data_IF_154664466824
#
_entry.id   IF_154664466824
#
_cell.length_a   1.000
_cell.length_b   1.000
_cell.length_c   1.000
_cell.angle_alpha   90.00
_cell.angle_beta   90.00
_cell.angle_gamma   90.00
#
_symmetry.space_group_name_H-M   'P 1'
#
loop_
_entity.id
_entity.type
_entity.pdbx_description
1 polymer ?
#
# COMPACT_ATOMS: atom_id res chain seq x y z
N UNK A 1 -16.77 4.29 16.89
CA UNK A 1 -15.93 2.86 16.86
C UNK A 1 -16.26 1.78 16.55
N UNK A 2 -16.94 1.01 17.97
CA UNK A 2 -17.22 -0.09 17.75
C UNK A 2 -18.46 -0.38 17.11
N UNK A 3 -19.30 0.67 16.62
CA UNK A 3 -19.90 -0.27 15.80
C UNK A 3 -19.57 0.07 13.94
N UNK A 4 -18.96 1.24 14.06
CA UNK A 4 -17.86 1.17 12.36
C UNK A 4 -17.26 -0.36 12.12
N UNK A 5 -16.53 -0.83 13.61
CA UNK A 5 -15.82 -1.95 13.14
C UNK A 5 -16.73 -3.22 13.29
N UNK A 6 -17.93 -3.03 13.75
CA UNK A 6 -18.50 -4.34 13.43
C UNK A 6 -19.33 -3.83 12.45
N UNK A 7 -19.56 -2.88 11.91
CA UNK A 7 -20.19 -2.86 10.19
C UNK A 7 -18.48 -3.54 9.41
N UNK A 8 -17.68 -2.78 9.10
CA UNK A 8 -16.72 -3.44 8.67
C UNK A 8 -16.94 -5.09 8.70
N UNK A 9 -16.62 -5.57 9.62
CA UNK A 9 -16.99 -6.66 9.78
C UNK A 9 -17.77 -7.70 9.44
N UNK A 10 -19.17 -7.05 9.33
CA UNK A 10 -19.96 -7.76 8.62
C UNK A 10 -19.96 -7.19 7.10
N UNK A 11 -19.30 -6.85 6.67
CA UNK A 11 -19.20 -5.85 4.98
C UNK A 11 -18.09 -6.87 4.81
N UNK A 12 -16.86 -7.14 5.75
CA UNK A 12 -15.72 -8.43 5.23
C UNK A 12 -16.26 -9.80 5.23
N UNK A 13 -17.22 -10.30 6.35
CA UNK A 13 -17.57 -11.16 5.91
C UNK A 13 -18.66 -11.75 4.32
N UNK A 14 -19.55 -10.37 4.13
CA UNK A 14 -20.63 -10.45 2.79
C UNK A 14 -19.40 -10.43 1.71
N UNK A 15 -18.57 -9.40 1.75
CA UNK A 15 -17.48 -9.80 0.51
C UNK A 15 -16.36 -11.26 0.61
N UNK A 16 -16.81 -11.86 1.51
CA UNK A 16 -15.87 -13.64 1.36
C UNK A 16 -16.76 -14.20 1.26
N UNK A 17 -18.39 -14.30 1.28
CA UNK A 17 -19.01 -15.31 1.14
C UNK A 17 -19.47 -14.70 -0.44
N UNK A 18 -19.48 -13.95 -0.87
CA UNK A 18 -19.83 -13.21 -2.67
C UNK A 18 -18.34 -13.67 -3.63
N UNK A 19 -16.97 -13.57 -2.49
CA UNK A 19 -15.76 -14.06 -3.54
C UNK A 19 -16.12 -16.09 -3.51
N UNK A 20 -15.91 -16.02 -2.78
CA UNK A 20 -16.22 -17.15 -2.51
C UNK A 20 -17.72 -18.37 -3.62
N UNK A 21 -18.43 -17.30 -3.21
CA UNK A 21 -20.35 -18.31 -4.23
C UNK A 21 -19.77 -17.90 -5.82
N UNK A 22 -19.63 -16.50 -5.86
CA UNK A 22 -19.80 -16.08 -7.26
C UNK A 22 -17.99 -16.24 -7.83
N UNK A 23 -16.81 -15.89 -7.30
CA UNK A 23 -15.90 -15.98 -8.11
C UNK A 23 -14.93 -16.96 -7.71
N UNK A 24 -15.71 -18.31 -7.03
CA UNK A 24 -14.55 -19.38 -7.51
C UNK A 24 -13.53 -19.26 -6.45
N UNK A 25 -13.24 -18.34 -5.50
CA UNK A 25 -12.22 -17.83 -4.04
C UNK A 25 -12.13 -19.25 -3.36
N UNK A 26 -10.90 -20.13 -3.47
CA UNK A 26 -10.91 -21.36 -2.70
C UNK A 26 -10.75 -20.88 -0.83
N UNK A 27 -10.15 -19.64 -0.73
CA UNK A 27 -9.80 -19.19 0.48
C UNK A 27 -10.07 -17.75 0.24
N UNK A 28 -10.76 -16.98 1.89
CA UNK A 28 -10.81 -15.57 1.86
C UNK A 28 -10.07 -15.42 3.40
N UNK A 29 -9.17 -14.73 3.68
CA UNK A 29 -8.56 -14.43 5.01
C UNK A 29 -9.12 -12.95 5.11
N UNK A 30 -10.01 -12.49 6.54
CA UNK A 30 -9.29 -10.97 6.77
C UNK A 30 -7.88 -11.11 7.86
N UNK A 31 -7.35 -10.20 7.56
CA UNK A 31 -5.99 -9.66 8.10
C UNK A 31 -6.09 -7.67 8.16
N UNK A 32 -4.83 -7.50 8.71
CA UNK A 32 -4.53 -6.49 9.18
C UNK A 32 -5.19 -5.76 10.20
N UNK A 33 -5.56 -4.59 10.22
CA UNK A 33 -6.43 -4.01 11.56
C UNK A 33 -7.49 -4.64 11.94
N UNK A 34 -8.92 -5.29 10.64
CA UNK A 34 -9.58 -5.10 11.52
C UNK A 34 -9.67 -6.77 12.10
N UNK A 35 -8.83 -7.37 12.03
CA UNK A 35 -8.21 -9.01 12.25
C UNK A 35 -7.54 -8.65 13.83
N UNK A 36 -6.89 -7.51 14.06
CA UNK A 36 -6.18 -6.99 15.39
C UNK A 36 -4.86 -6.95 14.78
N UNK A 37 -4.29 -7.15 13.95
CA UNK A 37 -2.89 -7.13 13.70
C UNK A 37 -2.10 -5.74 13.95
N UNK A 38 -3.07 -4.62 14.23
CA UNK A 38 -2.87 -3.38 14.35
C UNK A 38 -4.00 -2.30 14.65
N UNK A 39 -3.73 -1.18 14.88
CA UNK A 39 -4.83 -0.19 15.66
C UNK A 39 -5.68 -0.20 14.88
N UNK A 40 -6.93 -0.01 15.26
CA UNK A 40 -8.48 0.42 14.07
C UNK A 40 -8.39 1.69 14.53
N UNK A 41 -8.99 2.41 13.41
CA UNK A 41 -9.04 3.90 13.38
C UNK A 41 -10.57 4.36 12.37
N UNK A 42 -10.70 5.82 12.15
CA UNK A 42 -11.43 6.11 11.50
C UNK A 42 -11.31 5.88 9.58
N UNK A 43 -9.63 5.64 9.56
CA UNK A 43 -9.54 5.40 8.12
C UNK A 43 -8.36 4.04 7.64
N UNK A 44 -9.42 2.72 8.68
CA UNK A 44 -9.29 1.97 8.28
C UNK A 44 -9.80 1.46 7.37
N UNK A 45 -9.38 0.60 6.92
CA UNK A 45 -9.64 -0.25 5.15
C UNK A 45 -10.17 -1.66 6.22
N UNK A 46 -10.84 -2.32 5.51
CA UNK A 46 -11.11 -3.77 5.12
C UNK A 46 -10.03 -4.43 4.32
N UNK A 47 -9.47 -5.12 4.83
CA UNK A 47 -7.97 -5.82 4.31
C UNK A 47 -8.48 -7.84 4.31
N UNK A 48 -8.76 -7.76 2.86
CA UNK A 48 -9.15 -9.12 2.37
C UNK A 48 -7.64 -9.99 1.44
N UNK A 49 -7.31 -11.18 1.90
CA UNK A 49 -6.28 -12.03 1.18
C UNK A 49 -7.37 -12.80 0.26
N UNK A 50 -7.54 -13.24 -0.74
CA UNK A 50 -8.31 -14.01 -1.69
C UNK A 50 -7.13 -15.32 -2.60
N UNK A 51 -7.73 -16.55 -2.41
CA UNK A 51 -6.63 -17.75 -2.90
C UNK A 51 -7.73 -18.46 -4.15
N UNK A 52 -7.53 -18.01 -5.08
CA UNK A 52 -8.10 -18.97 -6.54
C UNK A 52 -8.83 -18.33 -7.37
N UNK A 53 -9.35 -16.76 -6.96
CA UNK A 53 -9.87 -16.28 -7.77
C UNK A 53 -8.70 -16.09 -9.22
N UNK A 54 -9.33 -16.20 -10.65
CA UNK A 54 -8.65 -15.95 -11.92
C UNK A 54 -8.63 -14.64 -11.90
N UNK A 55 -7.21 -14.08 -12.41
CA UNK A 55 -6.79 -12.48 -12.25
C UNK A 55 -8.01 -11.93 -13.77
N UNK A 56 -8.36 -12.79 -14.58
CA UNK A 56 -9.35 -11.98 -15.50
C UNK A 56 -10.37 -11.30 -14.95
N UNK A 57 -10.92 -12.20 -13.90
CA UNK A 57 -11.93 -11.91 -12.61
C UNK A 57 -11.87 -11.34 -11.47
N UNK A 58 -10.32 -10.78 -11.53
CA UNK A 58 -10.09 -9.98 -10.02
C UNK A 58 -10.78 -9.14 -10.15
N UNK A 59 -10.32 -8.10 -11.08
CA UNK A 59 -11.09 -6.92 -11.39
C UNK A 59 -12.84 -6.71 -10.54
N UNK A 60 -13.59 -7.44 -11.29
CA UNK A 60 -15.04 -8.19 -11.08
C UNK A 60 -15.19 -8.34 -9.65
N UNK A 61 -14.34 -9.10 -9.06
CA UNK A 61 -14.92 -9.22 -8.10
C UNK A 61 -14.31 -8.28 -6.94
N UNK A 62 -13.26 -7.41 -7.23
CA UNK A 62 -12.87 -6.22 -6.42
C UNK A 62 -14.16 -5.33 -6.20
N UNK A 63 -14.88 -4.85 -7.61
CA UNK A 63 -16.16 -4.65 -7.95
C UNK A 63 -17.28 -4.61 -7.10
N UNK A 64 -17.20 -5.96 -7.28
CA UNK A 64 -18.87 -6.35 -6.52
C UNK A 64 -18.48 -6.43 -5.07
N UNK A 65 -17.44 -6.35 -4.50
CA UNK A 65 -17.47 -6.71 -3.29
C UNK A 65 -17.33 -4.69 -2.62
N UNK A 66 -17.05 -3.59 -3.52
CA UNK A 66 -16.79 -2.05 -3.30
C UNK A 66 -18.56 -1.83 -3.27
N UNK A 67 -19.06 -3.08 -4.24
CA UNK A 67 -20.69 -2.19 -3.85
C UNK A 67 -21.19 -2.83 -2.61
N UNK A 68 -20.75 -3.76 -1.76
CA UNK A 68 -21.25 -4.20 -0.34
C UNK A 68 -20.83 -3.57 0.77
N UNK A 69 -19.49 -2.04 0.52
CA UNK A 69 -19.04 -1.43 1.40
C UNK A 69 -19.79 -0.54 1.79
N UNK A 70 -19.66 -0.22 3.63
CA UNK A 70 -20.38 0.90 3.94
C UNK A 70 -20.03 2.01 3.11
N UNK A 71 -20.73 3.51 3.79
CA UNK A 71 -20.44 4.94 3.01
C UNK A 71 -19.16 5.29 3.54
N UNK A 72 -17.56 5.76 2.49
CA UNK A 72 -16.38 6.13 3.53
C UNK A 72 -15.55 5.18 4.00
N UNK A 73 -15.61 3.18 3.55
CA UNK A 73 -15.02 2.12 3.82
C UNK A 73 -14.89 1.72 2.72
N UNK A 74 -13.24 1.67 2.40
CA UNK A 74 -12.50 1.06 1.66
C UNK A 74 -12.05 -0.41 1.56
N UNK A 75 -11.73 -1.29 0.95
CA UNK A 75 -11.36 -2.89 0.62
C UNK A 75 -10.08 -2.58 0.16
N UNK A 76 -9.01 -3.49 0.61
CA UNK A 76 -7.44 -3.98 0.02
C UNK A 76 -7.89 -5.17 0.13
N UNK A 77 -8.05 -5.45 -1.15
CA UNK A 77 -8.13 -7.04 -2.21
C UNK A 77 -6.68 -7.37 -2.35
N UNK A 78 -6.39 -8.66 -1.88
CA UNK A 78 -4.60 -8.74 -1.86
C UNK A 78 -4.96 -10.20 -2.71
N UNK A 79 -4.26 -10.68 -3.79
CA UNK A 79 -4.24 -12.04 -4.60
C UNK A 79 -3.18 -12.37 -3.82
N UNK A 80 -3.87 -13.90 -2.98
CA UNK A 80 -2.71 -14.37 -2.08
C UNK A 80 -1.62 -15.24 -3.31
N UNK A 81 -1.82 -15.35 -4.34
CA UNK A 81 -0.80 -16.15 -5.15
C UNK A 81 0.17 -14.73 -5.58
N UNK A 82 0.23 -13.87 -5.61
CA UNK A 82 1.26 -12.44 -5.79
C UNK A 82 1.27 -12.08 -4.89
N UNK A 83 1.23 -12.42 -3.42
CA UNK A 83 1.65 -11.34 -2.46
C UNK A 83 2.70 -11.78 -1.67
N UNK A 84 3.76 -11.03 -1.73
CA UNK A 84 4.75 -11.26 -1.01
C UNK A 84 5.62 -12.68 -0.10
N UNK A 85 6.15 -13.22 -0.15
CA UNK A 85 6.22 -13.91 0.74
C UNK A 85 6.55 -13.75 2.20
N UNK A 86 6.50 -12.33 2.34
CA UNK A 86 6.71 -12.36 4.56
C UNK A 86 4.92 -11.95 4.35
N UNK A 87 4.60 -10.76 3.76
CA UNK A 87 2.93 -10.86 3.64
C UNK A 87 1.72 -11.87 3.69
N UNK A 88 2.46 -12.92 2.62
CA UNK A 88 1.76 -14.02 2.50
C UNK A 88 1.98 -14.95 3.72
N UNK A 89 2.96 -14.71 4.27
CA UNK A 89 3.20 -15.48 5.75
C UNK A 89 2.47 -15.18 6.89
N UNK A 90 2.35 -13.75 7.57
CA UNK A 90 1.85 -13.65 8.15
C UNK A 90 0.16 -13.59 7.91
N UNK A 91 -0.85 -13.82 6.76
CA UNK A 91 -1.35 -13.85 6.69
C UNK A 91 -1.83 -15.27 7.01
N UNK A 92 -0.80 -15.93 6.18
CA UNK A 92 -1.07 -17.91 6.52
C UNK A 92 -1.33 -18.06 7.99
N UNK A 93 -1.05 -16.93 8.89
CA UNK A 93 -0.60 -17.10 10.27
C UNK A 93 0.96 -18.22 10.51
N UNK A 94 1.78 -17.85 9.78
CA UNK A 94 2.85 -18.88 10.14
C UNK A 94 4.46 -18.48 10.61
N UNK A 95 4.05 -16.54 10.90
CA UNK A 95 4.68 -15.91 11.61
C UNK A 95 3.61 -15.41 12.67
N UNK A 96 4.22 -16.05 14.01
CA UNK A 96 3.73 -15.53 15.16
C UNK A 96 4.24 -13.81 15.48
N UNK A 97 2.84 -13.43 16.11
CA UNK A 97 2.90 -11.88 16.37
C UNK A 97 3.10 -11.61 17.48
N UNK A 98 4.57 -11.07 18.05
CA UNK A 98 4.76 -10.27 19.41
C UNK A 98 3.44 -9.88 19.88
N UNK A 99 3.30 -10.01 21.09
CA UNK A 99 2.28 -9.41 22.01
C UNK A 99 2.62 -7.84 22.39
N UNK A 100 4.14 -7.80 22.02
CA UNK A 100 4.47 -6.75 22.70
C UNK A 100 4.35 -5.60 21.70
N UNK A 101 3.51 -4.51 21.44
CA UNK A 101 3.24 -4.07 20.22
C UNK A 101 4.45 -3.17 19.61
N UNK A 102 5.85 -2.84 20.22
CA UNK A 102 6.87 -2.07 19.21
C UNK A 102 7.26 -3.45 18.93
N UNK A 103 7.37 -4.68 19.15
CA UNK A 103 7.91 -5.38 18.49
C UNK A 103 6.93 -5.89 17.41
N UNK A 104 5.81 -6.25 17.69
CA UNK A 104 4.96 -6.45 16.08
C UNK A 104 4.64 -5.05 15.32
N UNK A 105 5.10 -4.14 15.83
CA UNK A 105 5.11 -3.04 14.75
C UNK A 105 6.15 -3.01 13.73
N UNK A 106 7.78 -3.69 14.58
CA UNK A 106 9.14 -3.36 13.92
C UNK A 106 9.00 -4.62 12.87
N UNK A 107 8.60 -5.78 13.27
CA UNK A 107 8.41 -6.84 12.65
C UNK A 107 7.60 -6.38 11.02
N UNK A 108 6.77 -6.26 11.12
CA UNK A 108 5.80 -5.26 10.09
C UNK A 108 6.39 -4.51 9.37
N UNK A 109 6.89 -3.62 9.39
CA UNK A 109 8.22 -2.55 9.02
C UNK A 109 9.26 -3.66 8.17
N UNK A 110 9.98 -4.12 9.35
CA UNK A 110 11.28 -4.99 8.35
C UNK A 110 10.92 -6.00 6.79
N UNK A 111 9.20 -6.51 7.18
CA UNK A 111 9.04 -7.26 6.24
C UNK A 111 8.50 -6.23 4.78
N UNK A 112 8.08 -4.80 5.12
CA UNK A 112 7.49 -3.95 4.02
C UNK A 112 9.03 -3.62 3.51
N UNK A 113 9.69 -3.85 4.53
CA UNK A 113 11.51 -2.91 4.04
C UNK A 113 11.96 -4.01 2.88
N UNK A 114 11.50 -5.69 3.31
CA UNK A 114 12.17 -6.63 2.66
C UNK A 114 10.90 -6.52 1.38
N UNK A 115 9.73 -6.48 1.46
CA UNK A 115 9.40 -6.36 0.06
C UNK A 115 9.48 -4.77 -0.63
N UNK A 116 10.48 -3.99 -0.04
CA UNK A 116 10.60 -2.65 -1.12
C UNK A 116 11.70 -2.81 -1.72
N UNK A 117 13.00 -3.42 -0.81
CA UNK A 117 14.07 -4.25 -1.78
C UNK A 117 13.72 -5.12 -2.35
N UNK A 118 13.04 -5.67 -2.81
CA UNK A 118 12.78 -6.74 -3.66
C UNK A 118 12.18 -5.98 -5.00
N UNK A 119 11.44 -4.34 -4.95
CA UNK A 119 10.45 -3.41 -6.04
C UNK A 119 12.11 -2.77 -6.45
N UNK A 120 12.78 -2.27 -5.78
CA UNK A 120 14.11 -2.17 -6.07
C UNK A 120 15.24 -2.30 -6.72
N UNK A 121 15.42 -3.78 -6.55
CA UNK A 121 16.36 -4.55 -7.24
C UNK A 121 15.59 -4.82 -8.78
N UNK A 122 13.78 -5.23 -8.75
CA UNK A 122 13.11 -5.14 -9.95
C UNK A 122 13.49 -4.36 -10.85
N UNK A 123 13.51 -3.25 -10.31
CA UNK A 123 13.77 -1.48 -11.06
C UNK A 123 14.75 -1.45 -11.81
N UNK A 124 16.03 -2.04 -11.01
CA UNK A 124 17.23 -1.76 -11.59
C UNK A 124 17.79 -2.94 -12.70
N UNK A 125 17.20 -4.24 -12.26
CA UNK A 125 17.14 -5.03 -13.35
C UNK A 125 16.45 -4.49 -14.63
N UNK A 126 15.47 -4.17 -14.40
CA UNK A 126 14.52 -3.55 -15.88
C UNK A 126 15.17 -2.09 -16.39
N UNK A 127 15.73 -1.38 -15.56
CA UNK A 127 16.23 -0.56 -16.33
C UNK A 127 17.66 -1.06 -16.52
N UNK A 128 18.47 -1.46 -16.12
CA UNK A 128 19.65 -2.19 -17.04
C UNK A 128 19.75 -3.29 -18.21
N UNK A 129 18.13 -3.77 -18.58
CA UNK A 129 17.47 -4.24 -20.01
C UNK A 129 16.57 -2.99 -20.59
N UNK A 130 16.59 -2.05 -20.26
CA UNK A 130 15.95 -1.38 -20.74
C UNK A 130 16.50 -0.68 -22.66
N UNK A 131 16.10 -1.10 -23.46
CA UNK A 131 16.27 -0.09 -24.94
C UNK A 131 16.73 1.14 -24.78
N UNK A 132 17.27 1.66 -25.64
CA UNK A 132 17.90 3.38 -26.17
C UNK A 132 16.59 3.82 -25.92
N UNK A 133 15.86 3.07 -26.73
CA UNK A 133 14.26 4.03 -26.94
C UNK A 133 13.18 3.08 -26.55
N UNK A 134 12.60 3.48 -25.03
CA UNK A 134 11.83 2.04 -24.49
C UNK A 134 10.49 2.50 -25.19
N UNK A 135 9.74 1.43 -25.42
CA UNK A 135 7.90 1.55 -25.78
C UNK A 135 7.05 2.05 -24.56
N UNK A 136 6.14 2.59 -25.08
CA UNK A 136 5.21 2.96 -23.96
C UNK A 136 4.99 1.89 -22.72
N UNK A 137 4.76 0.89 -23.40
CA UNK A 137 4.29 -0.74 -22.33
C UNK A 137 5.62 -0.71 -21.43
N UNK A 138 7.04 -0.41 -21.71
CA UNK A 138 8.16 -0.66 -20.71
C UNK A 138 8.11 0.85 -20.13
N UNK A 139 7.65 2.23 -20.56
CA UNK A 139 7.77 2.78 -19.39
C UNK A 139 6.56 3.05 -18.43
N UNK A 140 5.61 2.75 -18.74
CA UNK A 140 4.56 2.17 -17.80
C UNK A 140 4.64 1.15 -17.17
N UNK A 141 5.25 0.17 -17.28
CA UNK A 141 6.26 -1.32 -16.80
C UNK A 141 7.11 -0.17 -14.98
N UNK A 142 8.23 0.50 -15.84
CA UNK A 142 8.58 1.27 -14.98
C UNK A 142 8.38 2.26 -13.97
N UNK A 143 7.22 2.90 -14.24
CA UNK A 143 6.09 3.74 -13.49
C UNK A 143 5.42 2.95 -12.56
N UNK A 144 5.07 1.55 -12.48
CA UNK A 144 4.65 0.59 -11.78
C UNK A 144 5.24 0.76 -10.79
N UNK A 145 6.56 0.67 -11.03
CA UNK A 145 7.68 -0.17 -9.77
C UNK A 145 7.73 0.66 -8.76
N UNK A 146 7.78 1.80 -9.68
CA UNK A 146 8.43 3.68 -8.64
C UNK A 146 7.14 3.71 -8.31
N UNK A 147 5.76 3.47 -8.16
CA UNK A 147 4.46 3.92 -7.82
C UNK A 147 4.58 2.64 -6.68
N UNK A 148 5.04 1.46 -6.80
CA UNK A 148 4.58 0.66 -5.46
C UNK A 148 5.72 1.06 -4.55
N UNK A 149 7.19 1.05 -5.01
CA UNK A 149 7.89 1.84 -4.21
C UNK A 149 7.59 2.64 -3.03
N UNK A 150 6.75 3.56 -3.23
CA UNK A 150 7.20 5.15 -2.81
C UNK A 150 5.50 4.35 -1.71
N UNK A 151 4.65 3.74 -2.20
CA UNK A 151 3.45 3.54 -1.84
C UNK A 151 3.90 2.64 -0.99
N UNK A 152 4.78 1.54 -0.63
CA UNK A 152 5.23 0.75 0.29
C UNK A 152 5.82 2.20 0.93
N UNK A 153 6.52 2.92 1.03
CA UNK A 153 7.53 3.49 1.81
C UNK A 153 6.02 4.44 2.89
N UNK A 154 5.19 4.89 1.86
CA UNK A 154 4.05 5.46 2.87
C UNK A 154 3.67 4.33 3.89
N UNK A 155 2.59 3.57 3.68
CA UNK A 155 2.48 2.76 4.21
C UNK A 155 3.29 2.63 6.15
N UNK A 156 4.89 1.83 5.66
CA UNK A 156 5.44 2.06 6.63
C UNK A 156 5.38 3.28 7.47
N UNK A 157 5.01 4.63 7.16
CA UNK A 157 4.77 5.62 7.88
C UNK A 157 3.67 6.10 8.28
N UNK A 158 2.90 5.58 7.72
CA UNK A 158 1.79 5.61 7.85
C UNK A 158 1.11 4.55 9.36
N UNK A 159 1.90 3.20 9.24
CA UNK A 159 1.45 2.45 10.48
C UNK A 159 2.93 3.23 11.56
N UNK A 160 3.98 3.61 11.37
CA UNK A 160 4.57 4.52 12.34
C UNK A 160 3.73 5.38 13.05
N UNK A 161 2.83 6.37 12.34
CA UNK A 161 2.19 7.46 12.64
C UNK A 161 0.70 6.51 13.95
N UNK A 162 -0.01 5.87 13.12
CA UNK A 162 -1.11 5.29 13.55
C UNK A 162 -0.63 4.34 14.98
N UNK A 163 0.72 3.47 14.83
CA UNK A 163 0.98 3.15 16.50
C UNK A 163 1.52 3.86 17.24
N UNK A 164 1.89 4.92 16.88
CA UNK A 164 2.35 5.95 17.76
C UNK A 164 1.68 6.32 18.66
N UNK A 165 0.27 6.60 17.83
CA UNK A 165 -0.89 7.84 18.11
C UNK A 165 -0.78 9.27 18.05
N UNK A 166 -0.18 9.27 17.26
CA UNK A 166 -0.15 10.53 16.12
C UNK A 166 -1.81 10.68 14.78
N UNK A 167 -1.93 11.59 15.25
CA UNK A 167 -2.97 12.21 14.35
C UNK A 167 -2.24 12.39 12.53
N UNK A 168 -2.68 11.35 11.48
CA UNK A 168 -2.63 10.94 10.57
C UNK A 168 -2.82 12.30 9.96
N UNK A 169 -2.23 12.93 8.93
CA UNK A 169 -2.25 14.25 8.14
C UNK A 169 -3.55 13.81 7.04
N UNK A 170 -4.33 15.10 6.74
CA UNK A 170 -5.25 15.24 6.05
C UNK A 170 -5.31 16.34 4.88
N UNK A 171 -6.12 16.07 3.78
CA UNK A 171 -6.33 16.59 2.64
C UNK A 171 -5.74 16.36 1.54
N UNK A 172 -5.26 17.25 0.29
CA UNK A 172 -4.49 16.85 -0.83
C UNK A 172 -2.90 16.47 -0.68
N UNK A 173 -2.64 16.88 0.23
CA UNK A 173 -0.76 16.93 0.35
C UNK A 173 -0.53 15.96 1.85
N UNK A 174 -1.27 15.44 2.04
CA UNK A 174 -1.69 14.48 3.18
C UNK A 174 0.09 13.67 3.35
N UNK A 175 0.19 12.88 2.05
CA UNK A 175 1.05 12.30 1.52
C UNK A 175 2.71 13.39 1.70
N UNK A 176 2.55 14.43 1.51
CA UNK A 176 3.68 15.17 1.52
C UNK A 176 4.25 15.36 3.48
N UNK A 177 3.29 16.05 3.90
CA UNK A 177 2.95 16.11 5.03
C UNK A 177 3.49 14.92 6.08
N UNK A 178 3.17 13.78 5.85
CA UNK A 178 3.45 12.68 6.52
C UNK A 178 4.97 12.20 6.30
N UNK A 179 5.40 12.58 5.24
CA UNK A 179 6.70 12.46 4.96
C UNK A 179 7.78 13.54 5.83
N UNK A 180 7.61 14.81 5.30
CA UNK A 180 8.18 15.47 6.63
C UNK A 180 7.78 15.24 7.45
N UNK A 181 6.89 15.00 8.57
CA UNK A 181 6.62 14.19 10.00
C UNK A 181 7.83 13.72 10.25
N UNK A 182 8.09 12.74 9.60
CA UNK A 182 8.86 11.03 9.45
C UNK A 182 10.18 11.62 9.91
N UNK A 183 10.43 12.79 9.25
CA UNK A 183 12.08 13.77 9.48
C UNK A 183 11.96 14.50 10.26
N UNK A 184 10.91 14.76 10.97
CA UNK A 184 11.21 15.45 12.93
C UNK A 184 10.95 14.97 13.64
N UNK A 185 11.58 15.31 14.64
CA UNK A 185 11.24 14.67 16.19
C UNK A 185 10.02 15.19 16.54
N UNK A 186 9.38 14.18 17.31
CA UNK A 186 8.10 14.30 17.93
C UNK A 186 8.63 14.25 19.84
N UNK A 187 8.44 15.15 19.98
CA UNK A 187 8.78 15.40 21.64
C UNK A 187 7.88 14.30 22.34
N UNK A 188 8.71 13.83 23.21
CA UNK A 188 8.12 12.62 23.89
C UNK A 188 7.15 10.94 23.48
N UNK A 189 7.40 11.17 22.26
CA UNK A 189 6.50 10.69 21.50
C UNK A 189 7.29 9.37 20.43
N UNK A 190 8.22 10.15 19.72
CA UNK A 190 8.89 9.51 18.67
C UNK A 190 10.48 10.24 18.27
N UNK A 191 11.68 9.40 17.96
CA UNK A 191 13.13 10.41 17.19
C UNK A 191 12.25 10.40 15.87
N UNK A 192 13.03 11.44 14.76
CA UNK A 192 12.93 11.53 13.78
C UNK A 192 13.30 9.98 13.36
N UNK A 193 12.18 9.50 12.17
CA UNK A 193 12.53 8.19 11.62
C UNK A 193 13.38 8.06 10.16
N UNK A 194 13.34 9.34 9.78
CA UNK A 194 14.47 9.54 8.75
C UNK A 194 14.85 10.61 8.67
N UNK A 195 16.48 10.79 8.03
CA UNK A 195 17.15 11.93 8.32
C UNK A 195 17.40 13.02 7.13
N UNK A 196 16.92 13.99 7.35
CA UNK A 196 16.77 15.36 6.15
C UNK A 196 17.19 15.15 4.87
N UNK A 197 18.15 14.41 4.03
CA UNK A 197 18.75 13.96 2.98
C UNK A 197 17.83 12.61 2.39
N UNK A 198 17.38 11.77 3.12
CA UNK A 198 16.51 11.07 2.40
C UNK A 198 15.42 11.55 2.70
N UNK A 199 14.45 12.02 3.43
CA UNK A 199 13.44 13.04 3.46
C UNK A 199 13.37 13.82 1.64
N UNK A 200 14.60 14.63 1.65
CA UNK A 200 14.47 15.37 0.41
C UNK A 200 14.60 14.16 -1.17
N UNK A 201 15.41 13.08 -0.87
CA UNK A 201 15.26 12.12 -1.96
C UNK A 201 13.49 11.25 -2.24
N UNK A 202 12.85 11.58 -1.38
CA UNK A 202 11.99 11.00 -1.64
C UNK A 202 10.42 12.48 -1.64
N UNK A 203 10.68 13.03 -1.67
CA UNK A 203 9.91 14.77 -1.82
C UNK A 203 9.72 14.25 -3.53
N UNK A 204 10.66 13.65 -4.16
CA UNK A 204 10.89 13.44 -5.83
C UNK A 204 9.59 13.01 -6.22
N UNK A 205 8.81 11.92 -5.72
CA UNK A 205 7.72 10.83 -5.71
C UNK A 205 6.60 12.63 -6.21
N UNK A 206 6.22 13.00 -5.07
CA UNK A 206 5.21 14.19 -5.02
C UNK A 206 5.44 15.28 -6.18
N UNK A 207 6.50 15.47 -6.53
CA UNK A 207 6.81 16.05 -8.37
C UNK A 207 6.53 14.93 -9.14
N UNK A 208 6.93 13.86 -8.79
CA UNK A 208 6.52 12.99 -10.37
C UNK A 208 4.66 12.75 -10.18
N UNK A 209 3.55 12.99 -9.05
CA UNK A 209 1.70 12.91 -9.18
C UNK A 209 2.26 14.51 -10.40
N UNK A 210 3.15 15.14 -10.26
CA UNK A 210 2.71 16.50 -11.63
C UNK A 210 3.23 15.62 -13.10
N UNK A 211 4.16 14.82 -12.79
CA UNK A 211 4.46 14.17 -14.38
C UNK A 211 3.70 13.30 -14.71
N UNK A 212 2.26 12.92 -14.08
CA UNK A 212 1.47 12.36 -15.36
C UNK A 212 0.48 13.30 -15.13
N UNK A 213 0.64 14.54 -15.08
CA UNK A 213 0.52 15.73 -16.14
C UNK A 213 1.48 16.15 -17.28
N UNK A 214 2.61 16.15 -17.09
CA UNK A 214 4.09 16.19 -18.12
C UNK A 214 4.32 14.93 -19.19
N UNK A 215 2.54 14.57 -19.60
CA UNK A 215 2.49 14.19 -20.85
C UNK A 215 2.61 14.81 -21.99
N UNK A 216 2.71 16.43 -21.72
CA UNK A 216 2.27 17.48 -22.42
C UNK A 216 3.72 17.91 -23.03
N UNK A 217 4.83 17.25 -22.74
CA UNK A 217 6.29 17.95 -23.14
C UNK A 217 6.85 17.39 -23.86
N UNK A 218 5.78 16.22 -24.48
CA UNK A 218 6.62 15.34 -26.13
C UNK A 218 5.52 15.38 -27.25
N UNK A 219 5.05 16.03 -27.45
CA UNK A 219 4.30 16.37 -28.12
C UNK A 219 4.66 17.95 -29.06
N UNK A 220 5.52 18.84 -29.38
CA UNK A 220 5.72 19.52 -30.50
C UNK A 220 7.19 19.71 -30.58
N UNK A 221 7.76 19.10 -32.17
CA UNK A 221 8.97 19.43 -32.50
C UNK A 221 9.02 20.79 -33.32
N UNK A 222 10.65 21.41 -32.70
CA UNK A 222 10.89 22.39 -34.06
C UNK A 222 10.04 22.79 -35.23
N UNK A 223 10.21 24.29 -35.19
CA UNK A 223 9.98 25.33 -36.01
C UNK A 223 11.00 26.50 -36.10
N UNK A 224 11.61 26.69 -36.32
CA UNK A 224 12.50 28.04 -36.82
C UNK A 224 12.03 29.37 -36.03
N UNK A 225 13.53 29.88 -35.51
CA UNK A 225 13.51 31.09 -35.25
C UNK A 225 14.87 31.88 -34.61
#
# INVERSE_FOLDING_TARGET
>A
MKDRKAEALAAAKACAELLKTRFGARRVIIFGSLAGEGPWHDRSDIDLAVEGVPPERFFAAYSACCDLLPPGMELDLVPLEDAYPEMRARILGKVEMPENRYLALKGLIEDEITALRRIAEWTEEALAKLPEEPSQLEMHGLAAYIHQFYTGVESIFERIAVWLGEERPKGTYWHVDLLNRMAEEREGVRPAVIEGPLRDRLVIRNRLGKFFLIVEIVVEPVVDG
#
